data_IF_448489077181
#
_entry.id   IF_448489077181
#
_cell.length_a   1.000
_cell.length_b   1.000
_cell.length_c   1.000
_cell.angle_alpha   90.00
_cell.angle_beta   90.00
_cell.angle_gamma   90.00
#
_symmetry.space_group_name_H-M   'P 1'
#
loop_
_entity.id
_entity.type
_entity.pdbx_description
1 polymer ?
#
# COMPACT_ATOMS: atom_id res chain seq x y z
N UNK A 1 -27.06 23.16 0.02
CA UNK A 1 -25.49 22.33 -0.31
C UNK A 1 -24.87 21.15 0.49
N UNK A 2 -24.33 20.59 0.48
CA UNK A 2 -23.69 19.43 1.55
C UNK A 2 -22.67 19.81 2.12
N UNK A 3 -22.62 19.78 3.35
CA UNK A 3 -21.87 20.36 4.41
C UNK A 3 -20.39 19.33 4.62
N UNK A 4 -20.88 18.15 3.88
CA UNK A 4 -19.46 17.77 4.06
C UNK A 4 -18.37 18.08 3.55
N UNK A 5 -17.24 17.91 4.14
CA UNK A 5 -15.61 18.40 3.49
C UNK A 5 -15.28 17.41 2.53
N UNK A 6 -14.53 18.07 1.53
CA UNK A 6 -14.04 17.10 0.99
C UNK A 6 -12.40 17.55 1.13
N UNK A 7 -11.48 16.08 1.55
CA UNK A 7 -9.73 15.91 1.21
C UNK A 7 -9.62 15.99 0.43
N UNK A 8 -8.89 16.70 -0.19
CA UNK A 8 -7.53 16.31 -2.07
C UNK A 8 -6.23 15.76 -1.38
N UNK A 9 -6.11 15.02 -1.55
CA UNK A 9 -4.83 14.08 -0.81
C UNK A 9 -3.84 14.36 -2.31
N UNK A 10 -2.82 14.94 -2.31
CA UNK A 10 -1.99 15.36 -3.29
C UNK A 10 -0.19 14.58 -3.22
N UNK A 11 0.16 14.59 -4.04
CA UNK A 11 1.76 14.03 -4.16
C UNK A 11 3.06 15.50 -4.35
N UNK A 12 3.65 14.88 -4.04
CA UNK A 12 5.24 15.67 -4.82
C UNK A 12 5.17 14.86 -6.47
N UNK A 13 5.53 15.89 -7.15
CA UNK A 13 6.02 15.30 -8.38
C UNK A 13 7.55 14.97 -8.37
N UNK A 14 7.66 14.08 -9.41
CA UNK A 14 9.29 13.86 -9.62
C UNK A 14 10.05 14.69 -9.42
N UNK A 15 9.97 16.05 -10.12
CA UNK A 15 10.37 17.73 -10.54
C UNK A 15 10.52 18.10 -8.97
N UNK A 16 9.28 18.15 -8.42
CA UNK A 16 9.95 19.01 -6.81
C UNK A 16 10.27 18.06 -6.16
N UNK A 17 10.53 16.41 -6.27
CA UNK A 17 11.47 16.07 -5.34
C UNK A 17 12.71 16.10 -5.64
N UNK A 18 13.39 16.09 -6.43
CA UNK A 18 14.94 16.84 -7.44
C UNK A 18 14.90 18.02 -7.04
N UNK A 19 14.38 19.06 -7.45
CA UNK A 19 14.53 20.33 -6.71
C UNK A 19 14.49 20.37 -4.95
N UNK A 20 13.92 19.29 -4.40
CA UNK A 20 14.49 19.47 -3.00
C UNK A 20 15.62 18.87 -2.83
N UNK A 21 16.33 18.38 -3.32
CA UNK A 21 17.25 17.59 -3.26
C UNK A 21 18.62 18.56 -3.96
N UNK A 22 18.20 18.92 -4.95
CA UNK A 22 19.74 19.34 -5.81
C UNK A 22 19.32 21.44 -5.80
N UNK A 23 18.35 21.76 -4.81
CA UNK A 23 18.53 23.46 -4.65
C UNK A 23 18.11 23.49 -5.95
N UNK A 24 18.37 23.79 -7.16
CA UNK A 24 18.44 24.55 -8.51
C UNK A 24 17.60 23.59 -9.46
N UNK A 25 17.40 24.17 -10.64
CA UNK A 25 16.48 23.22 -11.55
C UNK A 25 17.61 23.07 -12.49
N UNK A 26 18.69 23.78 -12.99
CA UNK A 26 19.79 23.60 -13.47
C UNK A 26 20.58 22.28 -12.64
N UNK A 27 21.16 22.54 -11.61
CA UNK A 27 21.31 20.92 -10.83
C UNK A 27 20.68 19.92 -11.00
N UNK A 28 19.20 20.22 -10.90
CA UNK A 28 18.89 19.01 -10.85
C UNK A 28 18.91 18.33 -12.65
N UNK A 29 18.84 19.27 -13.33
CA UNK A 29 18.89 18.87 -15.20
C UNK A 29 20.11 18.19 -15.07
N UNK A 30 21.30 19.27 -14.37
CA UNK A 30 22.70 18.22 -14.70
C UNK A 30 23.02 16.63 -14.57
N UNK A 31 22.36 16.52 -13.12
CA UNK A 31 21.82 15.51 -12.43
C UNK A 31 21.55 14.12 -13.50
N UNK A 32 20.62 14.78 -13.84
CA UNK A 32 19.42 13.38 -13.79
C UNK A 32 20.37 13.21 -15.82
N UNK A 33 20.14 14.03 -16.26
CA UNK A 33 20.94 14.12 -17.98
C UNK A 33 22.57 13.25 -17.83
N UNK A 34 23.34 13.79 -16.57
CA UNK A 34 24.54 12.68 -16.62
C UNK A 34 24.36 11.53 -16.21
N UNK A 35 23.46 10.87 -15.41
CA UNK A 35 22.65 9.30 -15.56
C UNK A 35 21.56 9.00 -17.12
N UNK A 36 22.48 9.88 -18.21
CA UNK A 36 21.26 9.03 -19.45
C UNK A 36 19.95 9.24 -19.15
N UNK A 37 19.04 10.12 -17.98
CA UNK A 37 17.73 9.83 -18.20
C UNK A 37 16.85 11.10 -18.45
N UNK A 38 16.15 11.13 -19.37
CA UNK A 38 15.17 12.62 -20.09
C UNK A 38 14.79 13.53 -18.85
N UNK A 39 15.11 14.49 -18.58
CA UNK A 39 14.79 15.50 -17.35
C UNK A 39 13.95 16.25 -18.16
N UNK A 40 13.28 16.50 -20.02
CA UNK A 40 12.03 17.09 -20.10
C UNK A 40 11.01 15.98 -19.55
N UNK A 41 10.96 14.93 -19.44
CA UNK A 41 10.22 13.66 -18.94
C UNK A 41 9.34 13.99 -17.31
N UNK A 42 10.65 14.41 -16.32
CA UNK A 42 9.62 15.05 -15.36
C UNK A 42 9.38 16.72 -15.29
N UNK A 43 9.80 17.16 -16.05
CA UNK A 43 8.90 18.16 -16.28
C UNK A 43 7.60 18.26 -16.94
N UNK A 44 7.60 17.68 -18.07
CA UNK A 44 6.02 16.89 -19.08
C UNK A 44 5.48 16.70 -17.38
N UNK A 45 5.77 15.52 -16.88
CA UNK A 45 5.28 14.69 -15.83
C UNK A 45 4.53 16.05 -14.84
N UNK A 46 5.08 16.86 -14.29
CA UNK A 46 5.09 18.14 -13.47
C UNK A 46 3.73 18.74 -13.65
N UNK A 47 3.98 19.30 -15.46
CA UNK A 47 3.48 20.32 -15.91
C UNK A 47 1.73 19.46 -15.70
N UNK A 48 1.44 18.40 -16.54
CA UNK A 48 0.16 17.59 -16.77
C UNK A 48 -0.53 17.29 -15.04
N UNK A 49 0.69 17.04 -14.18
CA UNK A 49 0.05 16.85 -12.63
C UNK A 49 -0.50 18.47 -12.14
N UNK A 50 0.46 19.65 -12.44
CA UNK A 50 0.10 20.55 -12.44
C UNK A 50 -1.41 21.21 -12.91
N UNK A 51 -1.39 20.91 -14.17
CA UNK A 51 -3.12 21.36 -14.60
C UNK A 51 -3.71 20.33 -13.93
N UNK A 52 -3.91 19.45 -14.21
CA UNK A 52 -4.59 18.63 -13.10
C UNK A 52 -5.23 19.03 -11.89
N UNK A 53 -4.11 19.04 -10.76
CA UNK A 53 -4.75 19.49 -9.28
C UNK A 53 -5.29 21.17 -9.36
N UNK A 54 -4.57 22.01 -10.68
CA UNK A 54 -5.70 23.08 -10.86
C UNK A 54 -6.96 22.54 -11.14
N UNK A 55 -7.32 21.97 -12.35
CA UNK A 55 -8.37 21.83 -12.19
C UNK A 55 -9.32 20.80 -11.41
N UNK A 56 -8.97 19.92 -10.61
CA UNK A 56 -9.51 19.27 -9.31
C UNK A 56 -10.02 20.55 -8.11
N UNK A 57 -9.16 21.14 -8.07
CA UNK A 57 -8.85 22.55 -7.20
C UNK A 57 -9.91 23.57 -7.52
N UNK A 58 -10.02 23.98 -8.60
CA UNK A 58 -11.35 24.79 -9.30
C UNK A 58 -12.66 24.31 -8.85
N UNK A 59 -12.84 23.07 -9.33
CA UNK A 59 -14.39 22.59 -8.87
C UNK A 59 -14.44 22.27 -7.55
N UNK A 60 -13.05 21.93 -6.65
CA UNK A 60 -13.48 22.17 -4.80
C UNK A 60 -13.65 23.50 -4.13
N UNK A 61 -12.85 25.25 -5.27
CA UNK A 61 -13.28 25.94 -4.37
C UNK A 61 -14.39 26.31 -4.87
N UNK A 62 -15.30 25.90 -5.32
CA UNK A 62 -16.83 26.15 -6.02
C UNK A 62 -17.89 25.77 -4.90
N UNK A 63 -17.35 24.42 -4.39
CA UNK A 63 -18.07 23.61 -3.48
C UNK A 63 -17.91 24.72 -2.06
N UNK A 64 -16.39 25.09 -1.94
CA UNK A 64 -16.59 25.76 -1.16
C UNK A 64 -15.55 25.10 0.31
N UNK A 65 -16.36 23.88 0.87
CA UNK A 65 -15.58 23.30 2.00
C UNK A 65 -14.68 21.79 1.75
N UNK A 66 -12.65 22.44 1.03
CA UNK A 66 -12.03 21.47 1.06
C UNK A 66 -10.99 22.00 1.93
N UNK A 67 -10.27 21.07 2.20
CA UNK A 67 -8.75 21.02 2.50
C UNK A 67 -8.00 20.44 1.54
N UNK A 68 -6.73 20.77 1.26
CA UNK A 68 -5.27 20.06 0.51
C UNK A 68 -4.81 19.55 1.41
N UNK A 69 -4.55 18.30 1.44
CA UNK A 69 -3.41 17.49 2.14
C UNK A 69 -2.42 16.62 1.61
N UNK A 70 -1.30 17.19 1.66
CA UNK A 70 0.04 16.51 1.42
C UNK A 70 0.07 15.32 1.69
N UNK A 71 0.29 13.87 0.95
CA UNK A 71 0.14 12.75 1.70
C UNK A 71 1.15 12.77 2.86
N UNK A 72 2.74 12.94 2.25
CA UNK A 72 3.52 13.15 4.16
C UNK A 72 2.33 13.82 5.45
N UNK A 73 1.42 14.03 5.03
CA UNK A 73 0.91 14.48 6.65
C UNK A 73 -0.53 13.51 6.47
N UNK A 74 -0.88 12.52 5.82
CA UNK A 74 -1.79 11.70 5.85
C UNK A 74 -1.84 11.37 7.26
N UNK A 75 -0.92 10.06 7.40
CA UNK A 75 -0.35 9.28 8.48
C UNK A 75 -1.11 9.94 10.52
N UNK A 76 -0.56 11.80 10.05
CA UNK A 76 -1.24 12.13 11.61
C UNK A 76 -2.70 13.54 11.24
N UNK A 77 -3.04 12.85 9.97
CA UNK A 77 -4.53 13.05 9.59
C UNK A 77 -5.59 12.57 10.09
N UNK A 78 -6.79 13.47 10.90
CA UNK A 78 -7.89 12.54 11.29
C UNK A 78 -8.65 13.00 10.66
N UNK A 79 -9.44 11.75 9.84
CA UNK A 79 -10.11 12.23 8.61
C UNK A 79 -11.99 11.81 9.68
N UNK A 80 -12.26 12.55 9.63
CA UNK A 80 -13.64 12.70 9.89
C UNK A 80 -14.67 11.92 9.25
N UNK A 81 -16.09 11.41 10.47
CA UNK A 81 -16.79 9.97 9.48
C UNK A 81 -17.51 10.57 8.09
N UNK A 82 -18.06 11.66 8.19
CA UNK A 82 -18.52 12.52 7.17
C UNK A 82 -17.72 13.24 5.86
N UNK A 83 -16.27 12.90 6.39
CA UNK A 83 -15.52 13.38 5.09
C UNK A 83 -15.47 12.45 3.65
N UNK A 84 -15.16 13.14 2.62
CA UNK A 84 -15.13 12.33 1.20
C UNK A 84 -13.36 13.04 0.73
N UNK A 85 -12.82 11.95 0.57
CA UNK A 85 -11.58 11.91 0.22
C UNK A 85 -11.09 11.83 -1.35
N UNK A 86 -10.48 12.73 -1.99
CA UNK A 86 -9.79 12.76 -3.21
C UNK A 86 -8.60 12.44 -3.40
N UNK A 87 -7.88 11.67 -4.01
CA UNK A 87 -6.66 11.07 -4.06
C UNK A 87 -6.24 11.48 -5.60
N UNK A 88 -5.24 12.42 -6.13
CA UNK A 88 -5.07 12.46 -7.16
C UNK A 88 -3.65 12.22 -7.58
N UNK A 89 -3.27 11.59 -7.90
CA UNK A 89 -2.40 10.89 -8.17
C UNK A 89 -1.75 9.27 -9.18
N UNK A 90 -1.11 8.55 -8.18
CA UNK A 90 -0.64 6.98 -8.55
C UNK A 90 -1.83 5.66 -8.02
N UNK A 91 -1.76 4.82 -7.89
CA UNK A 91 -2.23 3.77 -7.18
C UNK A 91 -1.88 3.73 -6.01
N UNK A 92 -0.32 3.61 -5.65
CA UNK A 92 -0.03 3.94 -4.49
C UNK A 92 -0.25 4.97 -3.67
N UNK A 93 -0.67 6.04 -3.91
CA UNK A 93 -0.92 7.01 -3.07
C UNK A 93 -2.77 6.61 -2.79
N UNK A 94 -3.64 6.66 -3.87
CA UNK A 94 -5.16 5.81 -3.36
C UNK A 94 -4.88 4.70 -2.13
N UNK A 95 -4.07 3.91 -2.52
CA UNK A 95 -3.50 2.64 -1.68
C UNK A 95 -2.91 3.29 0.13
N UNK A 96 -2.21 4.18 -0.16
CA UNK A 96 -1.97 5.02 1.52
C UNK A 96 -2.48 5.98 1.91
N UNK A 97 -3.50 6.40 0.93
CA UNK A 97 -5.06 7.43 1.66
C UNK A 97 -5.56 6.39 2.53
N UNK A 98 -6.17 5.02 1.38
CA UNK A 98 -7.18 4.01 1.96
C UNK A 98 -6.90 3.49 3.33
N UNK A 99 -5.48 3.00 3.53
CA UNK A 99 -5.27 2.40 4.95
C UNK A 99 -5.73 3.29 6.14
N UNK A 100 -5.96 4.50 6.21
CA UNK A 100 -5.92 5.96 7.21
C UNK A 100 -7.83 6.11 7.23
N UNK A 101 -8.09 5.31 6.66
CA UNK A 101 -9.96 6.02 6.73
C UNK A 101 -10.60 4.82 6.72
N UNK A 102 -11.83 4.84 7.49
CA UNK A 102 -12.80 4.27 8.10
C UNK A 102 -14.06 3.94 7.26
N UNK A 103 -14.39 3.53 5.79
CA UNK A 103 -15.64 3.91 5.47
C UNK A 103 -15.91 5.38 4.51
N UNK A 104 -14.59 6.33 4.72
CA UNK A 104 -15.48 7.28 4.03
C UNK A 104 -15.09 6.90 2.21
N UNK A 105 -15.57 7.67 1.85
CA UNK A 105 -15.65 7.09 0.13
C UNK A 105 -14.45 8.08 0.05
N UNK A 106 -13.60 7.12 -0.89
CA UNK A 106 -12.60 7.50 -1.39
C UNK A 106 -12.54 7.25 -2.95
N UNK A 107 -12.57 8.36 -3.90
CA UNK A 107 -12.33 8.75 -5.43
C UNK A 107 -10.68 8.61 -5.67
N UNK A 108 -10.46 7.82 -6.43
CA UNK A 108 -9.46 7.87 -7.31
C UNK A 108 -9.34 8.62 -8.53
N UNK A 109 -8.45 9.68 -8.77
CA UNK A 109 -8.11 10.52 -9.60
C UNK A 109 -6.84 10.48 -10.34
N UNK A 110 -7.08 10.21 -11.91
CA UNK A 110 -5.75 9.64 -12.65
C UNK A 110 -5.09 11.04 -13.45
N UNK A 111 -4.16 11.68 -13.36
CA UNK A 111 -3.42 12.86 -13.60
C UNK A 111 -3.30 12.97 -14.62
N UNK A 112 -2.84 11.76 -15.18
CA UNK A 112 -2.20 11.71 -16.66
C UNK A 112 -2.24 10.08 -16.73
N UNK A 113 -3.42 9.85 -17.47
CA UNK A 113 -3.76 8.57 -18.06
C UNK A 113 -2.99 7.50 -19.04
N UNK A 114 -2.46 8.51 -19.87
CA UNK A 114 -1.24 7.41 -21.17
C UNK A 114 0.22 7.43 -20.12
N UNK A 115 0.34 7.55 -19.08
CA UNK A 115 1.50 7.43 -18.13
C UNK A 115 1.04 6.15 -16.80
N UNK A 116 0.06 6.24 -16.62
CA UNK A 116 -0.39 5.45 -15.60
C UNK A 116 -1.82 4.30 -15.64
N UNK A 117 -1.75 3.38 -15.53
CA UNK A 117 -2.75 2.23 -15.67
C UNK A 117 -3.70 2.59 -15.20
N UNK A 118 -3.70 3.06 -13.70
CA UNK A 118 -4.62 3.34 -12.73
C UNK A 118 -5.77 2.71 -12.44
N UNK A 119 -5.16 1.53 -12.26
CA UNK A 119 -6.33 0.40 -11.59
C UNK A 119 -7.12 1.05 -10.40
N UNK A 120 -6.78 1.34 -10.07
CA UNK A 120 -7.60 2.43 -8.28
C UNK A 120 -7.81 3.81 -8.57
N UNK A 121 -7.49 4.32 -9.99
CA UNK A 121 -8.07 5.68 -10.64
C UNK A 121 -8.71 5.71 -11.70
N UNK A 122 -10.55 5.59 -11.55
CA UNK A 122 -10.86 5.15 -12.63
C UNK A 122 -11.28 6.91 -12.98
N UNK A 123 -11.24 7.68 -12.60
CA UNK A 123 -11.74 8.81 -13.00
C UNK A 123 -10.45 9.77 -13.44
N UNK A 124 -10.68 10.72 -14.67
CA UNK A 124 -9.98 12.16 -15.01
C UNK A 124 -10.21 13.17 -14.24
N UNK A 125 -9.12 14.51 -13.80
CA UNK A 125 -9.90 15.73 -13.17
C UNK A 125 -10.80 15.86 -13.68
N UNK A 126 -11.30 15.99 -15.24
CA UNK A 126 -12.59 16.66 -15.41
C UNK A 126 -13.69 15.77 -14.70
N UNK A 127 -13.86 14.51 -14.75
CA UNK A 127 -14.28 13.78 -14.12
C UNK A 127 -15.38 14.07 -12.75
N UNK A 128 -14.60 15.22 -12.26
CA UNK A 128 -14.80 15.72 -10.77
C UNK A 128 -15.78 16.24 -10.45
N UNK A 129 -16.16 17.24 -11.61
CA UNK A 129 -17.14 18.26 -11.50
C UNK A 129 -18.40 17.79 -11.46
N UNK A 130 -18.32 16.54 -12.11
CA UNK A 130 -19.82 16.01 -12.46
C UNK A 130 -20.28 14.68 -11.69
N UNK A 131 -19.05 14.11 -10.66
CA UNK A 131 -18.63 13.06 -9.93
C UNK A 131 -19.22 13.40 -8.49
N UNK A 132 -18.87 14.97 -7.97
CA UNK A 132 -18.35 15.37 -6.69
C UNK A 132 -20.30 15.38 -6.48
N UNK A 133 -20.84 15.56 -6.53
CA UNK A 133 -22.25 15.97 -6.23
C UNK A 133 -22.86 14.51 -5.23
N UNK A 134 -22.88 13.54 -6.46
CA UNK A 134 -23.24 12.51 -6.30
C UNK A 134 -22.60 11.45 -5.31
N UNK A 135 -20.64 11.83 -5.04
CA UNK A 135 -20.22 10.88 -3.91
C UNK A 135 -20.41 11.59 -2.21
N UNK A 136 -20.89 13.31 -2.54
CA UNK A 136 -21.35 13.85 -1.53
C UNK A 136 -22.69 13.28 -0.70
N UNK A 137 -23.46 12.86 -1.84
CA UNK A 137 -24.77 12.69 -1.33
C UNK A 137 -24.71 10.87 -1.29
N UNK A 138 -23.48 10.03 -1.21
CA UNK A 138 -23.34 8.16 -1.39
C UNK A 138 -24.14 7.82 -1.68
N UNK A 139 -24.13 8.59 -3.03
CA UNK A 139 -25.05 7.79 -4.50
C UNK A 139 -24.23 6.84 -5.31
N UNK A 140 -23.32 7.26 -5.54
CA UNK A 140 -22.41 6.77 -6.31
C UNK A 140 -21.93 5.20 -5.92
N UNK A 141 -21.70 3.80 -6.97
CA UNK A 141 -21.09 2.49 -6.64
C UNK A 141 -19.78 3.07 -5.99
N UNK A 142 -19.70 1.97 -4.72
CA UNK A 142 -18.40 2.12 -4.69
C UNK A 142 -18.03 0.49 -4.28
N UNK A 143 -16.90 -0.01 -4.51
CA UNK A 143 -16.02 -1.36 -4.11
C UNK A 143 -15.46 -1.24 -3.13
N UNK A 144 -15.92 -2.21 -2.45
CA UNK A 144 -14.89 -2.72 -0.96
C UNK A 144 -13.80 -3.59 -0.96
N UNK A 145 -13.13 -2.54 0.19
CA UNK A 145 -11.83 -3.45 -0.18
C UNK A 145 -11.53 -3.77 1.73
N UNK A 146 -10.74 -4.75 1.51
CA UNK A 146 -10.21 -5.45 2.33
C UNK A 146 -9.20 -5.21 2.84
N UNK A 147 -8.62 -4.67 4.09
CA UNK A 147 -7.43 -4.39 4.67
C UNK A 147 -6.88 -5.41 5.60
N UNK A 148 -5.68 -5.50 5.51
CA UNK A 148 -4.86 -6.26 6.97
C UNK A 148 -4.07 -5.18 7.49
N UNK A 149 -4.62 -5.92 9.21
CA UNK A 149 -4.40 -5.31 10.41
C UNK A 149 -3.12 -6.01 11.14
N UNK A 150 -1.97 -5.26 11.69
CA UNK A 150 -1.17 -5.60 11.84
C UNK A 150 -1.11 -4.63 13.59
N UNK A 151 -1.34 -6.20 15.02
CA UNK A 151 -1.48 -5.01 15.99
C UNK A 151 -0.41 -5.01 17.14
N UNK A 152 0.62 -4.62 17.58
CA UNK A 152 1.34 -4.69 18.90
C UNK A 152 0.92 -4.86 20.43
N UNK A 153 0.98 -5.53 20.81
CA UNK A 153 0.57 -5.87 22.40
C UNK A 153 0.60 -4.62 23.00
N UNK A 154 1.26 -3.26 22.69
CA UNK A 154 1.74 -1.95 23.39
C UNK A 154 0.46 -1.19 22.84
N UNK A 155 -0.77 -1.56 21.75
CA UNK A 155 -2.00 -0.47 21.83
C UNK A 155 -1.10 0.10 19.79
N UNK A 156 -0.13 -0.31 19.60
CA UNK A 156 0.50 0.32 18.25
C UNK A 156 -0.46 -0.45 17.28
N UNK A 157 -0.49 -0.37 15.92
CA UNK A 157 -1.22 -0.91 15.20
C UNK A 157 -0.69 -0.42 13.90
N UNK A 158 -0.88 -1.12 12.86
CA UNK A 158 -0.80 -0.56 11.50
C UNK A 158 -1.75 -1.20 10.07
N UNK A 159 -2.21 -0.46 9.70
CA UNK A 159 -2.77 -1.39 8.41
C UNK A 159 -1.79 -1.44 6.71
N UNK A 160 -2.90 -2.25 6.41
CA UNK A 160 -2.26 -2.37 4.67
C UNK A 160 -3.31 -2.61 3.88
N UNK A 161 -3.54 -1.96 2.41
CA UNK A 161 -4.36 -2.08 1.52
C UNK A 161 -4.12 -3.35 0.97
N UNK A 162 -2.56 -3.30 0.18
CA UNK A 162 -2.10 -4.36 -0.35
C UNK A 162 -1.55 -5.02 0.28
N UNK A 163 0.13 -4.94 1.13
CA UNK A 163 0.46 -5.72 1.82
C UNK A 163 0.79 -5.54 3.11
N UNK A 164 1.41 -6.25 4.47
CA UNK A 164 2.08 -6.22 5.24
C UNK A 164 3.56 -6.77 4.77
N UNK A 165 4.78 -6.72 5.16
CA UNK A 165 5.83 -6.92 4.97
C UNK A 165 6.59 -7.14 6.60
N UNK A 166 7.04 -8.13 7.00
CA UNK A 166 7.54 -8.62 8.52
C UNK A 166 9.09 -8.81 7.98
N UNK A 167 9.64 -8.17 8.48
CA UNK A 167 11.22 -8.75 8.82
C UNK A 167 12.33 -8.15 8.75
N UNK A 168 13.66 -8.36 8.84
CA UNK A 168 14.56 -7.02 8.70
C UNK A 168 14.15 -6.10 7.99
N UNK A 169 14.67 -4.59 8.50
CA UNK A 169 14.88 -3.28 7.61
C UNK A 169 16.02 -3.14 6.76
N UNK A 170 17.04 -4.91 6.81
CA UNK A 170 18.48 -4.97 5.55
C UNK A 170 17.88 -6.14 5.45
N UNK A 171 19.33 -6.56 4.21
CA UNK A 171 19.30 -7.75 4.02
C UNK A 171 19.90 -9.17 5.05
N UNK A 172 19.30 -8.57 6.10
CA UNK A 172 20.05 -9.72 7.32
C UNK A 172 18.91 -11.04 7.17
N UNK A 173 19.39 -11.91 7.72
CA UNK A 173 17.83 -12.81 7.77
C UNK A 173 16.62 -12.50 9.17
N UNK A 174 15.19 -12.82 8.81
CA UNK A 174 14.05 -12.91 9.47
C UNK A 174 14.60 -14.04 10.61
N UNK A 175 14.61 -13.76 12.60
CA UNK A 175 14.18 -15.03 13.04
C UNK A 175 13.21 -14.34 13.71
N UNK A 176 12.33 -14.92 13.86
CA UNK A 176 10.75 -14.93 14.79
C UNK A 176 10.38 -16.65 15.26
N UNK A 177 9.31 -16.60 15.90
CA UNK A 177 8.72 -17.61 16.07
C UNK A 177 7.17 -17.41 15.15
N UNK A 178 6.65 -18.06 14.64
CA UNK A 178 5.53 -18.19 13.89
C UNK A 178 4.16 -18.69 14.49
N UNK A 179 3.07 -18.68 14.43
CA UNK A 179 2.08 -19.52 15.05
C UNK A 179 0.67 -19.16 14.31
N UNK A 180 0.43 -20.02 14.28
CA UNK A 180 -0.90 -20.06 13.07
C UNK A 180 -2.03 -21.42 13.46
N UNK A 181 -3.44 -21.00 14.36
CA UNK A 181 -4.04 -21.73 15.02
C UNK A 181 -3.40 -22.78 15.52
N UNK A 182 -2.88 -24.08 15.72
CA UNK A 182 -2.37 -24.99 16.36
C UNK A 182 -0.96 -25.07 16.29
N UNK A 183 -0.49 -24.86 14.85
CA UNK A 183 0.69 -24.45 14.34
C UNK A 183 1.99 -23.64 15.00
N UNK A 184 3.14 -24.12 15.52
CA UNK A 184 4.08 -22.95 16.37
C UNK A 184 5.39 -23.82 15.48
N UNK A 185 6.40 -22.45 15.20
CA UNK A 185 7.97 -23.28 14.57
C UNK A 185 8.43 -21.58 14.69
N UNK A 186 9.86 -22.37 15.04
CA UNK A 186 10.89 -21.18 14.90
C UNK A 186 11.61 -20.75 13.33
N UNK A 187 11.39 -19.96 13.11
CA UNK A 187 11.95 -19.73 11.55
C UNK A 187 12.80 -18.56 11.34
N UNK A 188 13.86 -19.02 10.19
CA UNK A 188 15.08 -18.02 9.87
C UNK A 188 14.31 -18.05 7.93
N UNK A 189 14.36 -16.89 7.50
CA UNK A 189 13.96 -16.42 6.16
C UNK A 189 14.48 -14.87 5.89
N UNK A 190 13.61 -14.79 5.18
CA UNK A 190 14.02 -12.96 4.51
C UNK A 190 12.70 -12.05 4.90
N UNK A 191 11.94 -13.01 5.91
CA UNK A 191 10.60 -12.27 5.99
C UNK A 191 9.62 -12.63 5.86
N UNK A 192 8.20 -12.71 6.08
CA UNK A 192 7.38 -12.36 5.61
C UNK A 192 6.04 -11.18 5.25
N UNK A 193 5.59 -11.95 3.90
CA UNK A 193 4.86 -10.87 3.51
C UNK A 193 3.10 -11.56 4.00
N UNK A 194 2.17 -10.56 4.20
CA UNK A 194 1.04 -10.57 4.21
C UNK A 194 0.22 -9.93 3.45
N UNK A 195 -0.60 -10.70 2.54
CA UNK A 195 -1.42 -9.79 1.45
C UNK A 195 -2.93 -10.11 1.39
N UNK A 196 -3.58 -8.75 1.30
CA UNK A 196 -4.92 -8.69 0.91
C UNK A 196 -5.70 -9.01 -0.69
N UNK A 197 -6.88 -9.23 -0.70
CA UNK A 197 -7.07 -9.49 -1.80
C UNK A 197 -6.95 -8.69 -3.36
N UNK A 198 -6.55 -7.26 -2.96
CA UNK A 198 -6.45 -6.37 -3.87
C UNK A 198 -4.80 -6.26 -3.97
N UNK A 199 -3.83 -6.78 -2.71
CA UNK A 199 -2.37 -6.91 -2.96
C UNK A 199 -1.86 -8.21 -3.61
N UNK A 200 -2.96 -9.40 -3.91
CA UNK A 200 -2.61 -10.58 -4.10
C UNK A 200 -1.76 -10.50 -5.78
N UNK A 201 -2.18 -9.60 -6.10
CA UNK A 201 -2.32 -9.38 -7.77
C UNK A 201 -0.95 -8.61 -8.22
N UNK A 202 -0.02 -8.04 -6.91
CA UNK A 202 1.04 -7.66 -6.42
C UNK A 202 2.59 -8.32 -6.06
N UNK A 203 2.79 -8.05 -5.27
CA UNK A 203 3.83 -8.82 -4.05
C UNK A 203 3.96 -10.67 -4.36
N UNK A 204 2.84 -10.35 -3.90
CA UNK A 204 2.07 -11.85 -3.02
C UNK A 204 2.56 -12.93 -4.85
N UNK A 205 1.44 -12.70 -6.02
CA UNK A 205 1.82 -12.95 -7.08
C UNK A 205 3.08 -13.03 -7.88
N UNK A 206 4.46 -12.26 -7.00
CA UNK A 206 5.62 -12.07 -7.49
C UNK A 206 6.31 -13.33 -6.52
N UNK A 207 5.82 -13.25 -5.65
CA UNK A 207 6.69 -14.65 -4.77
C UNK A 207 6.00 -15.53 -5.43
N UNK A 208 4.82 -15.90 -5.77
CA UNK A 208 4.62 -17.14 -6.45
C UNK A 208 5.17 -17.28 -7.88
N UNK A 209 5.57 -16.07 -8.51
CA UNK A 209 6.17 -17.02 -9.50
C UNK A 209 7.43 -17.14 -9.66
N UNK A 210 8.69 -16.58 -8.91
CA UNK A 210 9.73 -16.83 -8.23
C UNK A 210 9.74 -18.10 -7.65
N UNK A 211 9.24 -18.48 -6.82
CA UNK A 211 8.80 -20.01 -5.82
C UNK A 211 8.40 -21.09 -7.22
N UNK A 212 7.63 -20.98 -8.44
CA UNK A 212 7.67 -21.70 -9.50
C UNK A 212 8.75 -21.67 -9.83
N UNK A 213 9.28 -20.97 -10.48
CA UNK A 213 10.31 -20.73 -11.70
C UNK A 213 11.75 -21.58 -10.45
N UNK A 214 11.81 -21.50 -9.40
CA UNK A 214 12.63 -22.40 -8.80
C UNK A 214 12.57 -23.83 -8.48
N UNK A 215 11.47 -23.79 -8.20
CA UNK A 215 10.81 -25.54 -7.87
C UNK A 215 10.90 -26.03 -9.28
N UNK A 216 10.49 -25.60 -10.60
CA UNK A 216 11.05 -25.95 -11.44
C UNK A 216 11.86 -26.04 -11.96
N UNK A 217 13.60 -25.59 -11.79
CA UNK A 217 14.49 -25.69 -11.96
C UNK A 217 14.94 -27.04 -11.12
N UNK A 218 14.17 -26.98 -9.84
CA UNK A 218 14.67 -28.43 -8.85
C UNK A 218 14.07 -29.78 -9.17
N UNK A 219 13.23 -29.76 -10.18
CA UNK A 219 12.37 -31.32 -10.47
C UNK A 219 12.75 -31.35 -11.82
N UNK A 220 13.64 -30.55 -12.42
CA UNK A 220 13.93 -30.53 -14.13
C UNK A 220 12.55 -29.82 -14.81
N UNK A 221 11.76 -29.67 -15.46
CA UNK A 221 10.52 -29.08 -15.62
C UNK A 221 10.11 -27.45 -15.78
N UNK A 222 9.64 -27.03 -16.38
CA UNK A 222 8.91 -25.89 -16.08
C UNK A 222 6.85 -26.04 -15.33
N UNK A 223 6.90 -24.94 -14.32
CA UNK A 223 5.89 -24.96 -13.37
C UNK A 223 4.76 -23.86 -13.95
N UNK A 224 3.67 -24.14 -14.05
CA UNK A 224 2.98 -22.65 -14.94
C UNK A 224 2.05 -23.09 -13.19
N UNK A 225 1.84 -21.14 -13.20
CA UNK A 225 0.49 -20.99 -12.24
C UNK A 225 -0.51 -20.81 -12.43
N UNK A 226 -1.42 -21.41 -11.65
CA UNK A 226 -2.83 -21.57 -11.43
C UNK A 226 -3.54 -20.13 -10.36
N UNK A 227 -2.22 -19.23 -10.25
CA UNK A 227 -2.56 -18.59 -9.36
C UNK A 227 -3.15 -17.02 -9.88
N UNK A 228 -4.35 -16.60 -9.75
CA UNK A 228 -5.30 -15.47 -10.46
C UNK A 228 -5.12 -14.34 -9.39
N UNK A 229 -5.10 -14.48 -8.59
CA UNK A 229 -4.88 -13.47 -7.77
C UNK A 229 -6.47 -13.67 -6.56
N UNK A 230 -6.92 -12.39 -5.95
CA UNK A 230 -8.37 -12.79 -5.03
C UNK A 230 -9.18 -11.11 -5.23
N UNK A 231 -10.59 -11.63 -4.84
CA UNK A 231 -11.00 -10.56 -4.94
C UNK A 231 -10.61 -9.41 -4.23
N UNK A 232 -10.78 -8.27 -4.37
CA UNK A 232 -10.63 -6.95 -3.06
C UNK A 232 -11.32 -6.92 -2.24
N UNK A 233 -12.75 -7.33 -1.96
CA UNK A 233 -13.62 -7.96 -0.62
C UNK A 233 -13.28 -8.70 -0.16
N UNK A 234 -12.26 -10.23 -0.68
CA UNK A 234 -12.13 -11.08 0.01
C UNK A 234 -11.61 -11.15 1.66
N UNK A 235 -12.59 -11.82 2.36
CA UNK A 235 -12.74 -11.42 3.86
C UNK A 235 -11.66 -12.55 4.36
N UNK A 236 -10.57 -12.66 3.86
CA UNK A 236 -9.72 -13.20 3.77
C UNK A 236 -8.13 -12.91 3.36
N UNK A 237 -7.14 -13.06 4.23
CA UNK A 237 -5.56 -12.50 4.11
C UNK A 237 -4.84 -14.20 3.36
N UNK A 238 -3.61 -13.81 2.53
CA UNK A 238 -2.40 -14.79 1.91
C UNK A 238 -1.17 -14.45 2.85
N UNK A 239 -0.76 -15.59 3.20
CA UNK A 239 0.35 -15.05 3.97
C UNK A 239 1.77 -16.23 3.24
N UNK A 240 3.02 -15.34 2.53
CA UNK A 240 3.94 -16.31 2.68
C UNK A 240 5.20 -15.48 3.09
N UNK A 241 6.22 -16.71 3.39
CA UNK A 241 6.93 -16.73 4.25
C UNK A 241 8.36 -16.87 2.58
N UNK A 242 8.98 -15.79 2.93
CA UNK A 242 10.05 -15.19 2.02
C UNK A 242 11.87 -15.76 2.07
N UNK A 243 12.53 -17.25 1.42
CA UNK A 243 13.19 -17.84 0.98
C UNK A 243 13.75 -18.27 2.35
N UNK A 244 12.77 -19.33 2.96
CA UNK A 244 12.52 -20.23 4.22
C UNK A 244 13.78 -20.60 4.68
N UNK A 245 14.93 -20.67 5.32
CA UNK A 245 16.44 -21.39 6.05
C UNK A 245 15.99 -22.70 6.97
N UNK A 246 16.02 -23.84 6.34
CA UNK A 246 15.88 -24.94 7.57
C UNK A 246 17.02 -25.06 8.54
N UNK A 247 17.05 -25.01 9.55
CA UNK A 247 18.77 -25.46 10.12
C UNK A 247 18.33 -26.25 11.51
N UNK A 248 19.34 -26.37 12.14
CA UNK A 248 19.14 -27.43 13.27
C UNK A 248 18.28 -26.23 14.46
N UNK A 249 18.06 -25.25 14.52
CA UNK A 249 17.60 -23.80 15.03
C UNK A 249 16.00 -23.41 14.27
N UNK A 250 16.11 -23.86 13.42
CA UNK A 250 14.80 -22.94 12.72
C UNK A 250 14.06 -24.13 11.65
N UNK A 251 12.76 -24.03 11.45
CA UNK A 251 12.62 -25.26 11.02
C UNK A 251 11.17 -24.63 9.45
N UNK A 252 10.79 -25.66 8.65
CA UNK A 252 10.13 -24.79 7.66
C UNK A 252 9.27 -25.67 7.03
N UNK A 253 8.24 -25.31 7.88
CA UNK A 253 6.44 -25.99 7.67
C UNK A 253 5.42 -25.54 7.06
N UNK A 254 5.77 -24.01 8.37
CA UNK A 254 4.47 -23.50 7.67
C UNK A 254 5.19 -21.76 7.01
N UNK A 255 4.97 -22.49 5.80
CA UNK A 255 5.79 -20.95 4.90
C UNK A 255 4.72 -20.75 3.87
N UNK A 256 3.16 -20.91 3.63
CA UNK A 256 1.90 -19.94 3.47
C UNK A 256 0.76 -20.64 3.75
N UNK A 257 -0.18 -19.76 3.98
CA UNK A 257 -1.31 -20.36 4.28
C UNK A 257 -2.37 -19.04 3.82
N UNK A 258 -3.29 -18.99 4.20
CA UNK A 258 -5.03 -18.33 4.36
C UNK A 258 -4.94 -17.84 5.78
N UNK A 259 -5.65 -16.36 6.22
CA UNK A 259 -5.51 -15.87 7.20
C UNK A 259 -7.27 -15.12 7.32
N UNK A 260 -8.39 -16.51 7.84
CA UNK A 260 -9.88 -16.10 7.09
C UNK A 260 -10.29 -15.24 8.50
N UNK A 261 -11.20 -14.83 8.26
CA UNK A 261 -12.12 -13.69 9.64
C UNK A 261 -12.14 -14.55 10.27
N UNK A 262 -11.76 -13.58 11.61
CA UNK A 262 -11.36 -14.31 13.03
C UNK A 262 -10.58 -14.99 13.54
N UNK A 263 -9.37 -15.51 12.28
CA UNK A 263 -8.30 -15.54 12.29
C UNK A 263 -7.19 -15.23 12.97
N UNK A 264 -6.32 -15.45 13.10
CA UNK A 264 -5.04 -14.61 13.24
C UNK A 264 -3.70 -15.30 12.71
N UNK A 265 -2.47 -14.41 12.27
CA UNK A 265 -1.40 -15.12 12.44
C UNK A 265 -0.70 -14.10 13.34
N UNK A 266 0.42 -14.85 14.01
CA UNK A 266 0.99 -14.29 15.25
C UNK A 266 2.84 -14.46 14.62
N UNK A 267 3.03 -13.77 15.10
CA UNK A 267 4.66 -13.38 15.33
C UNK A 267 5.69 -12.69 16.22
N UNK A 268 6.72 -13.68 16.86
CA UNK A 268 7.01 -12.93 18.15
C UNK A 268 8.36 -12.98 17.41
N UNK A 269 9.16 -11.62 17.09
CA UNK A 269 10.62 -11.73 16.90
C UNK A 269 11.47 -12.15 17.97
N UNK A 270 12.67 -12.64 17.45
CA UNK A 270 14.07 -13.05 17.57
C UNK A 270 15.14 -12.36 17.14
N UNK A 271 14.69 -10.89 16.99
CA UNK A 271 15.81 -10.10 16.14
C UNK A 271 16.00 -9.05 16.94
N UNK A 272 17.42 -8.68 17.48
CA UNK A 272 17.98 -8.23 18.48
C UNK A 272 17.46 -6.82 18.44
N UNK A 273 17.90 -6.49 16.69
CA UNK A 273 17.70 -5.21 16.21
C UNK A 273 16.90 -5.02 15.26
N UNK A 274 16.85 -3.73 14.34
CA UNK A 274 16.51 -3.97 13.08
C UNK A 274 15.33 -4.23 12.24
N UNK A 275 14.30 -4.87 13.42
CA UNK A 275 13.25 -5.67 13.06
C UNK A 275 12.06 -4.57 12.48
N UNK A 276 11.32 -4.79 11.78
CA UNK A 276 10.43 -3.67 10.96
C UNK A 276 8.82 -4.68 10.65
N UNK A 277 7.84 -3.95 10.78
CA UNK A 277 7.00 -4.35 10.10
C UNK A 277 6.43 -3.23 9.61
N UNK A 278 6.23 -2.92 7.87
CA UNK A 278 5.36 -2.20 7.35
C UNK A 278 4.52 -2.34 6.50
N UNK A 279 4.03 -1.39 6.06
CA UNK A 279 2.75 -1.73 5.15
C UNK A 279 2.86 -0.93 2.95
N UNK A 280 2.82 -1.42 2.57
CA UNK A 280 2.02 -0.85 1.22
C UNK A 280 3.29 0.04 0.36
N UNK A 281 4.31 -0.49 1.08
CA UNK A 281 6.12 0.22 -0.08
C UNK A 281 6.30 1.57 0.85
N UNK A 282 5.88 1.66 1.96
CA UNK A 282 6.11 3.15 2.94
C UNK A 282 6.64 2.30 4.07
N UNK A 283 8.30 2.56 3.21
CA UNK A 283 9.12 2.64 5.04
C UNK A 283 9.04 3.48 5.75
N UNK A 284 9.09 4.71 5.51
CA UNK A 284 8.90 5.70 6.94
C UNK A 284 7.60 5.66 7.74
N UNK A 285 6.99 4.91 7.46
CA UNK A 285 5.70 4.29 8.70
C UNK A 285 5.42 3.06 9.15
N UNK A 286 6.66 2.81 9.64
CA UNK A 286 6.69 1.54 10.42
C UNK A 286 6.67 0.83 11.68
N UNK A 287 6.48 0.11 11.96
CA UNK A 287 6.58 -0.29 13.46
C UNK A 287 7.65 -1.41 14.02
N UNK A 288 8.39 -0.95 15.15
CA UNK A 288 9.50 -1.45 15.61
C UNK A 288 9.29 -3.16 15.87
N UNK A 289 10.17 -4.46 15.37
CA UNK A 289 9.76 -5.56 15.89
C UNK A 289 11.09 -5.93 16.09
N UNK A 290 11.62 -5.79 16.92
CA UNK A 290 12.76 -6.21 17.92
C UNK A 290 12.10 -7.29 18.93
N UNK A 291 13.43 -8.26 19.02
CA UNK A 291 13.05 -9.57 19.88
C UNK A 291 12.28 -8.96 21.52
N UNK A 292 11.68 -9.94 21.37
CA UNK A 292 10.31 -9.64 22.64
C UNK A 292 8.85 -9.13 22.06
N UNK A 293 8.96 -8.76 20.76
CA UNK A 293 7.54 -7.93 20.24
C UNK A 293 7.02 -9.16 19.69
N UNK A 294 5.69 -9.01 19.68
CA UNK A 294 4.67 -10.24 19.25
C UNK A 294 3.71 -9.20 18.37
N UNK A 295 3.60 -9.20 17.30
CA UNK A 295 2.20 -9.44 16.37
C UNK A 295 1.04 -10.15 16.35
N UNK A 296 -0.07 -9.35 16.03
CA UNK A 296 -0.96 -10.33 15.63
C UNK A 296 -1.60 -9.66 14.47
N UNK A 297 -1.57 -10.22 13.47
CA UNK A 297 -2.08 -9.81 12.12
C UNK A 297 -3.36 -10.81 11.38
N UNK A 298 -4.29 -10.00 11.29
CA UNK A 298 -5.80 -10.43 10.99
C UNK A 298 -6.45 -9.57 9.86
N UNK A 299 -7.62 -10.21 9.38
CA UNK A 299 -8.47 -9.42 8.60
C UNK A 299 -8.81 -8.28 9.50
N UNK A 300 -8.88 -6.48 9.21
CA UNK A 300 -8.99 -5.31 9.62
C UNK A 300 -10.48 -5.32 9.83
N UNK A 301 -11.25 -4.61 11.10
CA UNK A 301 -12.73 -4.80 11.11
C UNK A 301 -12.82 -3.25 10.38
N UNK A 302 -12.00 -2.28 9.88
CA UNK A 302 -12.45 -1.24 8.92
C UNK A 302 -12.37 -1.76 7.11
N UNK A 303 -13.05 -0.92 6.48
CA UNK A 303 -12.86 -1.55 5.35
C UNK A 303 -12.61 -0.09 3.74
N UNK A 304 -11.99 -0.42 2.94
CA UNK A 304 -11.82 0.79 2.20
C UNK A 304 -12.98 0.76 1.27
N UNK A 305 -13.48 2.05 0.97
CA UNK A 305 -14.65 2.31 0.03
C UNK A 305 -13.97 3.13 -0.77
N UNK A 306 -14.00 2.40 -2.34
CA UNK A 306 -13.36 3.31 -3.72
C UNK A 306 -14.29 3.58 -4.25
N UNK A 307 -14.78 4.42 -4.79
CA UNK A 307 -15.76 4.91 -5.62
C UNK A 307 -15.35 4.79 -7.00
N UNK A 308 -16.19 3.70 -8.01
CA UNK A 308 -16.17 3.50 -8.96
C UNK A 308 -17.31 3.77 -10.13
#
# INVERSE_FOLDING_TARGET
ASERKVVLVTRRTRLEELLARHHTREQARFYIEHLGVDFDDYVAEHETYEVAKRLVGGVLREHGRYQLLDRRLTPNYLFGPEDVVIALGQDGLVANTMKYLDGQPLVGVNPDPQRWDGVLLPFAPRDVARLLPGVLERRNASRTVTMARAALANGQSLHAVNDLFIGPKSHTSARYEIEIGRLREVQSSSGVIVSTGLGSTGWMRSVVTGALAVAGMAVGTRLESAYAGRPWEDDALEFAVREPFPSRSSQATVLCGRIESGTRLALTSLMAEGGVIFSDGIEADYLEFNAGTRVEIAVAARRGQLVI
#
